data_IF_302832919246
#
_entry.id   IF_302832919246
#
_cell.length_a   1.000
_cell.length_b   1.000
_cell.length_c   1.000
_cell.angle_alpha   90.00
_cell.angle_beta   90.00
_cell.angle_gamma   90.00
#
_symmetry.space_group_name_H-M   'P 1'
#
loop_
_entity.id
_entity.type
_entity.pdbx_description
1 polymer ?
#
# COMPACT_ATOMS: atom_id res chain seq x y z
N UNK A 1 52.37 -64.62 28.99
CA UNK A 1 50.98 -64.42 29.37
C UNK A 1 50.15 -63.53 28.25
N UNK A 2 49.00 -64.23 28.61
CA UNK A 2 47.45 -63.74 27.89
C UNK A 2 47.07 -62.55 28.20
N UNK A 3 46.91 -61.55 27.46
CA UNK A 3 45.47 -61.00 28.02
C UNK A 3 45.36 -59.89 26.47
N UNK A 4 44.88 -59.69 25.24
CA UNK A 4 43.45 -59.61 24.87
C UNK A 4 42.96 -58.11 24.93
N UNK A 5 42.65 -57.53 23.67
CA UNK A 5 41.33 -57.48 23.38
C UNK A 5 41.10 -56.20 23.94
N UNK A 6 40.74 -55.34 22.30
CA UNK A 6 39.88 -54.68 21.80
C UNK A 6 39.95 -53.23 21.04
N UNK A 7 40.08 -52.70 19.84
CA UNK A 7 39.12 -53.17 18.69
C UNK A 7 39.69 -51.75 17.93
N UNK A 8 40.33 -51.56 16.46
CA UNK A 8 39.24 -51.20 16.05
C UNK A 8 38.50 -49.98 15.72
N UNK A 9 38.77 -49.33 15.03
CA UNK A 9 39.09 -49.32 13.51
C UNK A 9 37.96 -48.00 12.73
N UNK A 10 37.38 -47.46 11.73
CA UNK A 10 38.50 -47.09 10.77
C UNK A 10 39.15 -45.92 10.37
N UNK A 11 39.88 -45.38 9.57
CA UNK A 11 40.15 -45.23 8.00
C UNK A 11 38.87 -44.88 7.49
N UNK A 12 38.86 -43.46 6.85
CA UNK A 12 39.31 -43.33 5.44
C UNK A 12 38.45 -42.04 5.02
N UNK A 13 39.13 -40.92 4.54
CA UNK A 13 39.05 -40.87 3.08
C UNK A 13 39.95 -39.43 2.81
N UNK A 14 40.51 -38.94 2.19
CA UNK A 14 41.60 -38.02 1.83
C UNK A 14 40.71 -36.93 0.96
N UNK A 15 40.32 -35.71 0.79
CA UNK A 15 39.93 -35.00 -0.21
C UNK A 15 40.73 -33.60 -0.02
N UNK A 16 41.73 -33.61 -0.89
CA UNK A 16 42.97 -32.66 -1.33
C UNK A 16 42.16 -31.49 -2.10
N UNK A 17 42.45 -30.65 -2.27
CA UNK A 17 42.25 -29.22 -3.16
C UNK A 17 41.25 -29.06 -2.82
N UNK A 18 41.01 -27.34 -2.98
CA UNK A 18 40.52 -26.19 -4.12
C UNK A 18 40.38 -25.30 -3.32
N UNK A 19 42.07 -24.20 -3.71
CA UNK A 19 41.97 -22.89 -3.37
C UNK A 19 40.48 -22.00 -4.16
N UNK A 20 40.18 -20.71 -4.08
CA UNK A 20 39.30 -20.29 -4.48
C UNK A 20 37.94 -20.21 -3.94
N UNK A 21 37.19 -19.96 -3.13
CA UNK A 21 36.99 -18.32 -3.42
C UNK A 21 36.74 -17.61 -2.25
N UNK A 22 37.36 -16.36 -2.14
CA UNK A 22 36.74 -15.30 -1.31
C UNK A 22 35.75 -14.54 -2.58
N UNK A 23 34.65 -15.45 -2.45
CA UNK A 23 33.66 -14.09 -2.89
C UNK A 23 33.73 -13.44 -2.38
N UNK A 24 34.07 -12.15 -2.36
CA UNK A 24 33.06 -10.99 -1.94
C UNK A 24 31.92 -11.29 -1.60
N UNK A 25 31.31 -11.21 -0.66
CA UNK A 25 29.75 -11.24 -0.40
C UNK A 25 29.40 -9.95 -1.52
N UNK A 26 29.04 -10.32 -2.45
CA UNK A 26 27.50 -9.10 -3.31
C UNK A 26 27.04 -9.35 -1.85
N UNK A 27 26.41 -8.96 -0.96
CA UNK A 27 25.34 -8.82 -0.58
C UNK A 27 24.27 -8.80 -1.56
N UNK A 28 23.68 -9.97 -1.74
CA UNK A 28 22.59 -10.09 -2.67
C UNK A 28 21.59 -8.66 -1.66
N UNK A 29 21.43 -7.58 -2.90
CA UNK A 29 20.52 -6.74 -2.17
C UNK A 29 19.16 -7.36 -2.32
N UNK A 30 18.57 -7.21 -1.35
CA UNK A 30 17.29 -7.98 -1.39
C UNK A 30 16.45 -7.40 -2.45
N UNK A 31 16.08 -7.35 -3.76
CA UNK A 31 15.33 -7.04 -4.50
C UNK A 31 13.94 -6.48 -3.64
N UNK A 32 13.80 -5.76 -3.44
CA UNK A 32 11.99 -5.63 -2.89
C UNK A 32 11.09 -5.98 -4.32
N UNK A 33 10.01 -5.84 -3.58
CA UNK A 33 8.78 -6.68 -4.53
C UNK A 33 8.75 -4.96 -4.96
N UNK A 34 8.39 -4.80 -6.28
CA UNK A 34 8.61 -3.32 -6.84
C UNK A 34 7.30 -3.56 -7.66
N UNK A 35 6.94 -2.27 -8.04
CA UNK A 35 5.91 -1.77 -9.04
C UNK A 35 7.21 -1.07 -10.16
N UNK A 36 6.75 -1.96 -11.37
CA UNK A 36 7.51 -1.51 -13.17
C UNK A 36 6.53 -1.10 -13.67
N UNK A 37 7.19 -0.55 -14.99
CA UNK A 37 6.77 0.02 -15.79
C UNK A 37 7.48 -1.11 -17.34
N UNK A 38 7.41 -1.34 -18.55
CA UNK A 38 8.33 -2.30 -19.06
C UNK A 38 8.90 -1.48 -20.29
N UNK A 39 9.41 -0.41 -19.89
CA UNK A 39 9.60 0.03 -20.51
C UNK A 39 11.29 0.46 -19.93
N UNK A 40 11.88 -0.07 -20.78
CA UNK A 40 13.55 -0.07 -20.83
C UNK A 40 14.03 1.57 -21.22
N UNK A 41 12.92 2.94 -20.19
CA UNK A 41 12.99 3.78 -20.74
C UNK A 41 13.38 4.81 -19.53
N UNK A 42 14.60 5.25 -19.30
CA UNK A 42 15.08 5.78 -18.21
C UNK A 42 14.39 7.42 -18.38
N UNK A 43 12.84 7.67 -18.75
CA UNK A 43 12.54 8.71 -19.19
C UNK A 43 11.23 8.92 -18.32
N UNK A 44 11.01 9.90 -17.27
CA UNK A 44 9.77 10.15 -16.76
C UNK A 44 8.80 9.76 -17.00
N UNK A 45 8.27 8.48 -16.86
CA UNK A 45 6.36 7.75 -17.02
C UNK A 45 5.75 8.89 -15.63
N UNK A 46 4.59 9.56 -16.54
CA UNK A 46 3.84 10.29 -15.94
C UNK A 46 3.11 9.38 -15.44
N UNK A 47 2.36 8.99 -13.89
CA UNK A 47 1.68 8.06 -13.82
C UNK A 47 0.08 8.51 -13.67
N UNK A 48 -0.39 8.79 -14.81
CA UNK A 48 -1.99 9.11 -14.78
C UNK A 48 -2.81 7.72 -13.94
N UNK A 49 -2.87 8.11 -12.82
CA UNK A 49 -3.55 6.39 -12.14
C UNK A 49 -5.27 7.34 -12.29
N UNK A 50 -5.71 6.53 -13.47
CA UNK A 50 -7.61 6.62 -13.77
C UNK A 50 -7.96 5.82 -13.06
N UNK A 51 -8.89 6.14 -12.21
CA UNK A 51 -9.48 4.95 -11.39
C UNK A 51 -10.67 4.86 -12.65
N UNK A 52 -11.31 3.91 -12.39
CA UNK A 52 -12.47 3.13 -13.88
C UNK A 52 -13.66 2.53 -13.09
N UNK A 53 -13.58 2.21 -11.80
CA UNK A 53 -14.81 1.66 -10.69
C UNK A 53 -14.50 2.57 -9.58
N UNK A 54 -15.78 2.94 -9.24
CA UNK A 54 -15.99 3.52 -8.00
C UNK A 54 -15.34 2.95 -6.78
N UNK A 55 -14.34 3.40 -6.35
CA UNK A 55 -13.50 2.65 -4.94
C UNK A 55 -14.33 3.17 -3.87
N UNK A 56 -14.89 2.41 -3.20
CA UNK A 56 -15.59 3.09 -1.84
C UNK A 56 -14.88 3.45 -0.71
N UNK A 57 -14.38 4.45 -0.65
CA UNK A 57 -13.45 4.77 0.50
C UNK A 57 -13.89 4.80 1.38
N UNK A 58 -14.55 3.93 2.65
CA UNK A 58 -15.29 3.78 3.53
C UNK A 58 -13.80 4.17 4.97
N UNK A 59 -13.77 5.17 5.06
CA UNK A 59 -13.12 5.69 6.41
C UNK A 59 -14.13 5.03 7.44
N UNK A 60 -14.45 4.16 7.82
CA UNK A 60 -15.01 3.78 9.41
C UNK A 60 -14.18 3.59 10.85
N UNK A 61 -14.06 4.38 11.29
CA UNK A 61 -12.75 4.40 12.75
C UNK A 61 -14.28 4.87 13.44
N UNK A 62 -15.43 3.69 14.39
CA UNK A 62 -15.96 4.20 15.15
C UNK A 62 -17.11 4.51 15.15
N UNK A 63 -17.38 5.67 13.85
CA UNK A 63 -18.30 6.52 13.27
C UNK A 63 -19.09 6.28 11.73
N UNK A 64 -19.35 7.09 11.13
CA UNK A 64 -20.48 7.50 9.84
C UNK A 64 -19.40 7.15 9.02
N UNK A 65 -19.47 6.09 7.80
CA UNK A 65 -18.74 5.77 6.94
C UNK A 65 -19.13 7.14 5.75
N UNK A 66 -17.96 7.70 5.40
CA UNK A 66 -17.95 8.75 4.18
C UNK A 66 -17.75 7.69 2.58
N UNK A 67 -18.58 8.48 1.45
CA UNK A 67 -18.67 8.17 0.41
C UNK A 67 -17.98 8.67 -0.90
N UNK A 68 -17.85 8.76 -1.54
CA UNK A 68 -17.31 9.58 -2.56
C UNK A 68 -17.82 9.50 -3.60
N UNK A 69 -18.64 10.37 -4.78
CA UNK A 69 -19.08 9.84 -6.08
C UNK A 69 -17.65 9.34 -6.92
N UNK A 70 -16.69 10.97 -6.78
CA UNK A 70 -15.37 10.16 -7.42
C UNK A 70 -14.05 10.61 -6.58
N UNK A 71 -13.03 9.70 -6.89
CA UNK A 71 -11.64 9.76 -6.38
C UNK A 71 -10.41 9.38 -7.57
N UNK A 72 -9.32 10.52 -7.43
CA UNK A 72 -8.89 10.33 -8.20
C UNK A 72 -7.26 10.34 -8.01
N UNK A 73 -6.58 9.46 -7.88
CA UNK A 73 -5.82 9.32 -7.74
C UNK A 73 -4.00 9.81 -8.44
N UNK A 74 -3.21 10.70 -7.99
CA UNK A 74 -2.18 10.98 -9.42
C UNK A 74 -0.87 11.06 -9.05
N UNK A 75 0.00 9.97 -9.11
CA UNK A 75 1.78 10.08 -9.08
C UNK A 75 2.59 9.75 -10.08
N UNK A 76 3.79 9.54 -9.97
CA UNK A 76 5.04 9.18 -10.93
C UNK A 76 5.38 7.96 -10.40
N UNK A 77 5.58 7.21 -11.07
CA UNK A 77 6.42 6.01 -11.04
C UNK A 77 7.90 6.36 -12.40
N UNK A 78 8.97 5.90 -12.11
CA UNK A 78 10.56 6.18 -12.68
C UNK A 78 11.15 4.93 -12.41
N UNK A 79 10.40 3.90 -14.05
CA UNK A 79 11.34 2.32 -14.04
C UNK A 79 11.01 1.63 -12.72
N UNK A 80 11.62 1.10 -12.01
CA UNK A 80 11.09 0.38 -10.92
C UNK A 80 11.15 0.77 -9.15
N UNK A 81 10.22 1.32 -8.99
CA UNK A 81 9.85 1.64 -7.60
C UNK A 81 9.26 0.22 -6.57
N UNK A 82 10.21 0.37 -4.68
CA UNK A 82 9.16 -0.57 -4.30
C UNK A 82 8.51 0.28 -3.33
N UNK A 83 8.11 1.73 -3.26
CA UNK A 83 7.64 2.73 -2.47
C UNK A 83 6.73 3.63 -3.66
N UNK A 84 5.96 3.84 -4.43
CA UNK A 84 5.17 4.28 -5.17
C UNK A 84 4.60 5.02 -4.42
N UNK A 85 4.24 6.46 -4.36
CA UNK A 85 3.09 7.49 -3.86
C UNK A 85 2.23 8.02 -4.58
N UNK A 86 1.16 8.17 -4.43
CA UNK A 86 -0.06 8.82 -4.97
C UNK A 86 -0.84 9.67 -4.19
N UNK A 87 -1.61 10.82 -4.70
CA UNK A 87 -1.70 11.92 -4.30
C UNK A 87 -3.07 11.65 -4.46
N UNK A 88 -4.35 11.48 -3.56
CA UNK A 88 -5.67 11.39 -3.80
C UNK A 88 -6.02 12.68 -3.53
N UNK A 89 -7.50 12.69 -4.47
CA UNK A 89 -8.20 14.07 -4.74
C UNK A 89 -10.32 13.09 -4.60
N UNK A 90 -10.42 14.10 -3.91
CA UNK A 90 -11.75 13.10 -3.45
C UNK A 90 -12.90 14.22 -3.84
N UNK A 91 -14.27 14.38 -4.97
CA UNK A 91 -15.16 14.45 -4.99
C UNK A 91 -16.36 14.22 -4.78
N UNK A 92 -17.80 14.82 -4.91
CA UNK A 92 -18.88 14.52 -4.22
C UNK A 92 -19.25 13.40 -3.09
N UNK A 93 -18.30 13.86 -2.04
CA UNK A 93 -18.23 12.96 -0.40
C UNK A 93 -19.78 13.29 0.15
N UNK A 94 -20.51 11.97 0.88
CA UNK A 94 -20.99 11.81 1.56
C UNK A 94 -20.91 10.86 2.42
N UNK A 95 -22.13 11.32 3.52
CA UNK A 95 -22.28 10.17 4.61
C UNK A 95 -23.41 9.93 4.78
N UNK A 96 -23.46 8.47 5.77
CA UNK A 96 -24.83 8.66 5.88
C UNK A 96 -25.54 8.03 7.51
N UNK A 97 -25.95 9.51 8.02
CA UNK A 97 -26.02 9.54 9.92
C UNK A 97 -27.22 9.51 9.87
N UNK A 98 -27.81 8.16 10.95
CA UNK A 98 -29.03 8.35 11.44
C UNK A 98 -29.80 7.72 9.96
N UNK A 99 -30.05 7.21 9.02
CA UNK A 99 -30.60 7.30 8.03
C UNK A 99 -30.35 8.33 6.93
N UNK A 100 -30.24 9.21 7.15
CA UNK A 100 -30.10 10.58 6.32
C UNK A 100 -28.63 10.82 6.11
N UNK A 101 -28.64 10.81 4.31
CA UNK A 101 -27.39 11.48 3.66
C UNK A 101 -27.42 12.94 4.21
N UNK A 102 -25.60 12.99 4.54
CA UNK A 102 -25.28 14.61 4.36
C UNK A 102 -23.84 14.33 3.87
N UNK A 103 -23.75 15.83 3.18
CA UNK A 103 -22.89 16.21 2.59
C UNK A 103 -21.48 15.63 3.32
N UNK A 104 -20.47 15.79 2.84
CA UNK A 104 -18.81 15.47 3.55
C UNK A 104 -17.85 15.93 2.66
N UNK A 105 -16.57 16.28 3.11
CA UNK A 105 -15.29 16.86 2.69
C UNK A 105 -14.57 15.92 3.12
N UNK A 106 -13.35 15.91 2.25
CA UNK A 106 -12.06 14.82 2.83
C UNK A 106 -11.01 16.11 1.87
N UNK A 107 -10.51 16.84 3.09
CA UNK A 107 -9.18 17.85 2.85
C UNK A 107 -7.64 16.79 3.05
N UNK A 108 -7.16 16.33 2.10
CA UNK A 108 -5.79 15.84 2.16
C UNK A 108 -4.72 16.11 2.57
N UNK A 109 -4.89 17.68 2.65
CA UNK A 109 -3.35 18.85 3.46
C UNK A 109 -1.88 18.42 2.37
N UNK A 110 -2.56 17.75 1.23
CA UNK A 110 -1.15 17.48 0.56
C UNK A 110 -0.26 15.96 1.20
N UNK A 111 -1.15 15.30 1.93
CA UNK A 111 -1.21 14.05 2.02
C UNK A 111 -0.96 13.44 1.20
N UNK A 112 -0.15 12.21 0.73
CA UNK A 112 0.11 10.79 -0.02
C UNK A 112 -0.45 9.62 0.62
N UNK A 113 -0.48 8.69 -0.68
CA UNK A 113 -0.74 7.25 -0.13
C UNK A 113 0.73 6.49 -0.52
N UNK A 114 1.62 5.90 0.29
CA UNK A 114 2.77 5.45 0.09
C UNK A 114 2.39 3.46 0.10
N UNK A 115 2.55 2.83 -1.25
CA UNK A 115 2.15 1.57 -1.18
C UNK A 115 2.92 0.97 -1.13
N UNK A 116 3.43 -0.46 -0.26
CA UNK A 116 4.59 -0.97 -0.29
C UNK A 116 3.86 -2.39 -0.44
N UNK A 117 4.56 -3.35 -1.94
CA UNK A 117 4.43 -4.61 -2.09
C UNK A 117 4.96 -5.60 -1.15
N UNK A 118 4.71 -6.37 -0.74
CA UNK A 118 6.02 -7.96 -0.10
C UNK A 118 5.15 -9.01 -1.45
N UNK A 119 6.66 -9.86 -1.13
CA UNK A 119 6.62 -11.46 -2.17
C UNK A 119 5.05 -11.75 -1.93
N UNK A 120 5.08 -12.12 -3.26
CA UNK A 120 3.77 -12.81 -3.81
C UNK A 120 3.39 -14.22 -4.32
N UNK A 121 2.56 -14.77 -4.77
CA UNK A 121 2.58 -15.97 -5.44
C UNK A 121 1.73 -15.37 -7.18
N UNK A 122 2.73 -15.64 -7.97
CA UNK A 122 2.76 -15.68 -9.86
C UNK A 122 2.11 -14.02 -9.32
N UNK A 123 0.98 -13.55 -10.07
CA UNK A 123 -0.28 -12.21 -10.44
C UNK A 123 -0.36 -11.92 -8.80
N UNK A 124 -0.37 -12.15 -7.74
CA UNK A 124 -1.10 -11.79 -6.30
C UNK A 124 0.01 -11.64 -5.52
N UNK A 125 -0.17 -10.44 -4.55
CA UNK A 125 0.74 -9.83 -4.18
C UNK A 125 -0.13 -9.32 -3.17
N UNK A 126 0.86 -9.21 -1.63
CA UNK A 126 0.24 -8.50 -0.21
C UNK A 126 0.76 -7.39 0.03
N UNK A 127 0.56 -6.38 0.57
CA UNK A 127 1.51 -5.94 1.34
C UNK A 127 0.71 -4.70 2.34
N UNK A 128 1.47 -3.09 2.08
CA UNK A 128 1.23 -2.50 3.39
C UNK A 128 0.61 -0.78 2.20
N UNK A 129 -0.03 -0.19 3.02
CA UNK A 129 -0.36 1.43 2.59
C UNK A 129 -0.03 2.11 3.71
N UNK A 130 0.97 3.60 3.60
CA UNK A 130 0.95 4.65 4.77
C UNK A 130 0.47 5.97 4.48
N UNK A 131 0.25 6.54 5.28
CA UNK A 131 -0.23 8.23 4.65
C UNK A 131 1.04 8.37 5.31
N UNK A 132 1.88 9.26 4.26
CA UNK A 132 3.35 10.48 4.22
C UNK A 132 2.98 11.63 3.88
N UNK A 133 4.09 12.06 3.33
CA UNK A 133 4.08 13.85 3.17
C UNK A 133 2.76 14.66 3.33
N UNK A 134 2.04 14.47 3.95
CA UNK A 134 0.89 15.56 4.77
C UNK A 134 2.30 17.40 4.70
N UNK A 135 1.52 18.02 4.87
CA UNK A 135 1.57 19.32 5.15
C UNK A 135 1.89 19.26 6.90
N UNK A 136 3.20 19.94 7.36
CA UNK A 136 3.99 20.59 8.43
C UNK A 136 2.73 21.07 9.94
N UNK A 137 1.41 21.64 8.83
CA UNK A 137 1.04 22.59 9.51
C UNK A 137 -0.48 21.72 9.66
N UNK A 138 -0.58 20.84 8.93
CA UNK A 138 -1.74 20.16 9.04
C UNK A 138 -0.94 18.34 8.83
N UNK A 139 -0.78 17.30 9.70
CA UNK A 139 -0.34 16.20 9.58
C UNK A 139 -1.18 15.30 9.71
N UNK A 140 -2.34 15.37 8.76
CA UNK A 140 -3.37 14.24 8.93
C UNK A 140 -4.38 14.69 7.29
N UNK A 141 -4.91 13.81 7.01
CA UNK A 141 -6.71 13.68 6.10
C UNK A 141 -7.43 14.20 7.43
N UNK A 142 -8.37 15.41 6.74
CA UNK A 142 -9.11 15.89 7.55
C UNK A 142 -10.55 15.13 6.81
N UNK A 143 -11.66 15.09 7.99
CA UNK A 143 -12.83 14.61 7.18
C UNK A 143 -13.81 15.32 7.94
N UNK A 144 -14.64 16.48 7.13
CA UNK A 144 -15.53 17.10 7.91
C UNK A 144 -16.90 16.49 7.22
N UNK A 145 -17.48 16.25 8.23
CA UNK A 145 -19.71 15.95 8.04
C UNK A 145 -20.22 17.30 7.53
N UNK A 146 -21.57 17.40 7.15
CA UNK A 146 -22.78 18.66 7.39
C UNK A 146 -23.41 18.59 8.42
N UNK A 147 -23.11 17.80 9.54
CA UNK A 147 -23.52 17.42 11.00
C UNK A 147 -22.30 17.80 11.59
N UNK A 148 -21.07 18.26 11.32
CA UNK A 148 -20.03 18.89 12.05
C UNK A 148 -19.16 17.89 12.82
N UNK A 149 -19.63 16.96 12.07
CA UNK A 149 -18.96 15.75 12.76
C UNK A 149 -17.18 15.55 11.91
N UNK A 150 -16.20 15.96 12.71
CA UNK A 150 -14.85 15.56 12.09
C UNK A 150 -13.45 15.21 12.27
N UNK A 151 -13.40 14.30 11.61
CA UNK A 151 -11.88 13.10 12.27
C UNK A 151 -10.88 13.68 11.08
N UNK A 152 -10.02 13.51 11.90
CA UNK A 152 -8.44 13.80 11.64
C UNK A 152 -8.05 11.67 11.57
N UNK A 153 -7.53 11.49 10.22
CA UNK A 153 -6.63 10.41 10.72
C UNK A 153 -5.01 10.95 10.20
N UNK A 154 -4.48 10.74 10.47
CA UNK A 154 -2.68 11.41 11.08
C UNK A 154 -1.56 10.49 10.28
N UNK A 155 -0.73 11.02 9.89
CA UNK A 155 0.42 10.68 9.35
C UNK A 155 0.87 9.62 10.21
N UNK A 156 1.74 10.52 11.58
CA UNK A 156 2.38 9.19 12.42
C UNK A 156 1.85 7.83 12.70
N UNK A 157 0.43 7.47 13.06
CA UNK A 157 0.01 6.01 13.52
C UNK A 157 -0.36 5.61 12.29
N UNK A 158 -0.48 5.80 11.31
CA UNK A 158 -0.58 5.56 9.94
C UNK A 158 0.48 5.02 9.25
N UNK A 159 1.51 4.50 9.69
CA UNK A 159 2.93 4.37 8.63
C UNK A 159 2.49 2.77 8.17
N UNK A 160 1.60 1.69 8.49
CA UNK A 160 1.68 0.75 7.98
C UNK A 160 0.24 -0.28 7.66
N UNK A 161 -0.55 0.54 7.24
CA UNK A 161 -1.83 -0.06 7.18
C UNK A 161 -2.19 -1.69 6.56
N UNK A 162 -2.25 -2.38 7.04
CA UNK A 162 -2.21 -3.58 6.54
C UNK A 162 -3.33 -4.29 5.55
N UNK A 163 -3.59 -5.36 5.01
CA UNK A 163 -4.43 -5.91 4.74
C UNK A 163 -4.22 -5.13 2.89
N UNK A 164 -3.67 -4.64 2.10
CA UNK A 164 -3.49 -4.32 0.71
C UNK A 164 -2.78 -5.90 0.09
N UNK A 165 -3.67 -5.77 -1.11
CA UNK A 165 -3.91 -6.97 -2.16
C UNK A 165 -3.25 -6.08 -3.17
N UNK A 166 -2.43 -7.09 -4.26
CA UNK A 166 -1.98 -6.73 -5.42
C UNK A 166 -1.88 -7.66 -6.58
N UNK A 167 -2.77 -7.45 -7.81
CA UNK A 167 -3.39 -8.39 -7.94
C UNK A 167 -2.99 -8.05 -9.81
N UNK A 168 -1.99 -8.62 -10.31
CA UNK A 168 -1.87 -8.02 -12.14
C UNK A 168 -2.46 -8.82 -13.15
N UNK A 169 -3.60 -7.97 -13.62
CA UNK A 169 -4.08 -7.75 -14.67
C UNK A 169 -3.55 -8.46 -15.93
N UNK A 170 -3.71 -9.68 -16.14
CA UNK A 170 -2.62 -10.35 -16.92
C UNK A 170 -3.23 -11.00 -18.13
N UNK A 171 -4.68 -10.95 -17.98
CA UNK A 171 -5.33 -11.26 -19.29
C UNK A 171 -5.93 -9.88 -20.04
N UNK A 172 -5.56 -9.03 -19.90
CA UNK A 172 -5.64 -7.63 -20.60
C UNK A 172 -4.04 -6.85 -21.26
N UNK A 173 -3.82 -6.54 -21.96
CA UNK A 173 -3.21 -5.70 -22.27
C UNK A 173 -3.79 -4.06 -22.89
N UNK A 174 -2.62 -3.05 -22.39
CA UNK A 174 -1.83 -3.47 -21.43
C UNK A 174 -1.89 -3.97 -20.61
N UNK A 175 -0.73 -4.64 -19.28
CA UNK A 175 -1.46 -5.04 -17.97
C UNK A 175 -1.74 -3.79 -16.85
N UNK A 176 -2.95 -4.14 -16.67
CA UNK A 176 -3.35 -3.19 -14.96
C UNK A 176 -3.05 -3.53 -13.90
N UNK A 177 -2.91 -3.09 -12.69
CA UNK A 177 -2.92 -3.45 -11.34
C UNK A 177 -4.33 -3.32 -10.74
N UNK A 178 -4.64 -4.38 -10.12
CA UNK A 178 -5.91 -4.03 -9.39
C UNK A 178 -5.30 -4.35 -7.20
N UNK A 179 -5.62 -3.07 -7.09
CA UNK A 179 -5.15 -2.82 -5.62
C UNK A 179 -6.49 -2.96 -4.84
N UNK A 180 -6.33 -4.08 -3.65
CA UNK A 180 -7.77 -3.76 -3.18
C UNK A 180 -6.90 -3.62 -1.92
N UNK A 181 -7.82 -2.57 -0.73
CA UNK A 181 -7.44 -2.47 0.42
C UNK A 181 -8.95 -2.42 1.43
N UNK A 182 -8.44 -3.39 2.27
CA UNK A 182 -9.08 -4.41 3.48
C UNK A 182 -8.49 -3.70 4.96
N UNK A 183 -7.98 -2.32 4.75
CA UNK A 183 -7.40 -2.08 6.16
C UNK A 183 -7.91 -1.84 7.23
N UNK A 184 -7.19 -2.50 8.55
CA UNK A 184 -7.62 -2.50 9.58
C UNK A 184 -7.16 -2.05 10.46
N UNK A 185 -7.38 -1.34 11.85
CA UNK A 185 -6.30 -0.66 12.88
C UNK A 185 -5.70 0.65 12.37
N UNK A 186 -6.60 1.93 11.61
CA UNK A 186 -6.55 2.79 11.38
C UNK A 186 -6.54 4.04 12.36
N UNK A 187 -5.70 4.62 11.96
CA UNK A 187 -6.03 5.80 13.59
C UNK A 187 -6.22 6.95 13.31
N UNK A 188 -7.26 7.35 13.83
CA UNK A 188 -8.14 8.34 13.72
C UNK A 188 -8.27 9.42 15.16
N UNK A 189 -8.49 10.57 14.90
CA UNK A 189 -9.07 11.36 15.92
C UNK A 189 -10.50 11.94 15.85
N UNK A 190 -11.64 12.09 16.53
CA UNK A 190 -12.89 12.57 16.16
C UNK A 190 -13.71 13.67 16.93
N UNK A 191 -13.74 14.41 16.75
CA UNK A 191 -14.24 15.69 17.27
C UNK A 191 -15.94 16.15 16.29
N UNK A 192 -17.31 15.93 17.83
CA UNK A 192 -18.37 16.14 17.48
C UNK A 192 -19.33 15.06 18.23
N UNK A 193 -18.19 13.77 18.49
CA UNK A 193 -19.09 12.94 19.42
C UNK A 193 -20.41 12.42 18.95
N UNK A 194 -20.98 11.45 20.18
CA UNK A 194 -22.14 10.51 19.66
C UNK A 194 -23.44 11.48 18.74
N UNK A 195 -23.69 12.48 18.95
CA UNK A 195 -24.66 12.63 18.19
C UNK A 195 -24.68 13.30 16.70
N UNK A 196 -23.02 13.74 16.57
CA UNK A 196 -22.81 14.08 15.12
C UNK A 196 -21.77 13.41 14.27
N UNK A 197 -21.06 12.27 14.93
CA UNK A 197 -20.02 11.55 14.31
C UNK A 197 -20.73 9.50 14.80
N UNK A 198 -21.95 9.49 15.19
CA UNK A 198 -21.81 8.70 15.45
C UNK A 198 -21.30 7.41 16.82
N UNK A 199 -20.19 8.28 17.36
CA UNK A 199 -19.22 7.91 18.14
C UNK A 199 -18.81 8.50 18.89
N UNK A 200 -18.76 7.93 20.14
CA UNK A 200 -17.64 9.34 21.06
C UNK A 200 -16.51 9.44 20.35
N UNK A 201 -16.28 11.07 20.86
CA UNK A 201 -15.04 11.91 20.31
C UNK A 201 -14.17 11.48 21.16
N UNK A 202 -12.53 11.27 20.53
CA UNK A 202 -11.16 11.19 21.29
C UNK A 202 -10.83 10.40 20.11
N UNK A 203 -9.97 9.78 20.62
CA UNK A 203 -9.09 8.26 19.46
C UNK A 203 -9.52 7.50 19.53
N UNK A 204 -9.39 6.78 18.32
CA UNK A 204 -10.01 5.65 17.75
C UNK A 204 -8.36 5.31 17.40
N UNK A 205 -8.41 3.78 17.48
CA UNK A 205 -7.39 2.73 17.00
C UNK A 205 -8.20 1.89 16.25
N UNK A 206 -9.35 1.45 15.72
CA UNK A 206 -9.83 0.52 15.06
C UNK A 206 -10.78 0.88 13.91
N UNK A 207 -10.31 1.69 13.22
CA UNK A 207 -10.78 2.37 11.88
C UNK A 207 -10.50 1.25 10.76
N UNK A 208 -10.71 1.87 9.90
CA UNK A 208 -11.02 0.87 8.53
C UNK A 208 -10.85 1.27 7.02
N UNK A 209 -10.24 1.05 6.38
CA UNK A 209 -10.29 1.63 5.04
C UNK A 209 -10.53 0.05 4.07
N UNK A 210 -11.73 0.54 3.44
CA UNK A 210 -11.96 -0.45 2.15
C UNK A 210 -12.06 0.26 1.12
N UNK A 211 -11.22 -0.04 0.02
CA UNK A 211 -11.66 0.03 -1.38
C UNK A 211 -10.93 -1.04 -2.30
N UNK A 212 -11.26 -0.81 -3.79
CA UNK A 212 -10.83 -1.68 -4.54
C UNK A 212 -10.47 -0.39 -6.06
N UNK A 213 -9.77 -0.15 -6.54
CA UNK A 213 -9.01 0.74 -7.65
C UNK A 213 -7.74 -0.84 -8.29
N UNK A 214 -8.30 -0.17 -9.90
CA UNK A 214 -7.75 -0.29 -10.72
C UNK A 214 -6.91 0.89 -11.26
N UNK A 215 -5.68 0.50 -11.06
CA UNK A 215 -4.41 1.14 -11.49
C UNK A 215 -3.67 1.03 -12.45
N UNK A 216 -3.93 2.08 -13.64
CA UNK A 216 -2.83 2.68 -14.95
C UNK A 216 -1.96 2.80 -14.91
N UNK A 217 -1.10 2.72 -15.62
CA UNK A 217 0.42 3.41 -15.94
C UNK A 217 0.09 4.27 -17.30
N UNK A 218 1.05 5.34 -17.40
CA UNK A 218 0.44 5.98 -19.02
C UNK A 218 2.38 6.73 -19.03
N UNK A 219 2.30 6.47 -20.04
CA UNK A 219 3.36 7.20 -21.03
C UNK A 219 3.87 8.67 -21.03
N UNK A 220 4.79 9.56 -21.32
CA UNK A 220 4.69 11.17 -21.41
C UNK A 220 3.85 11.40 -22.71
N UNK A 221 3.25 10.45 -23.38
CA UNK A 221 2.03 10.91 -24.78
C UNK A 221 0.75 10.30 -24.47
N UNK A 222 0.64 10.06 -23.21
CA UNK A 222 -0.39 9.79 -22.21
C UNK A 222 -1.23 8.11 -23.06
N UNK A 223 -0.49 7.78 -23.51
CA UNK A 223 -0.55 5.96 -24.02
C UNK A 223 -0.42 4.77 -22.34
N UNK A 224 -1.82 4.16 -22.75
CA UNK A 224 -1.54 3.42 -21.52
C UNK A 224 -0.42 2.37 -21.60
N UNK A 225 0.75 1.74 -20.74
CA UNK A 225 1.69 0.98 -20.75
C UNK A 225 1.44 -0.19 -19.62
N UNK A 226 2.44 -1.23 -19.71
CA UNK A 226 2.04 -2.26 -18.75
C UNK A 226 2.75 -1.48 -17.04
N UNK A 227 1.49 -1.71 -16.25
CA UNK A 227 2.19 -1.76 -14.87
C UNK A 227 2.17 -3.24 -14.30
N UNK A 228 3.04 -3.81 -13.77
CA UNK A 228 3.05 -5.03 -13.12
C UNK A 228 3.60 -4.40 -11.52
N UNK A 229 3.13 -5.71 -10.67
CA UNK A 229 3.99 -5.87 -9.50
C UNK A 229 4.99 -6.97 -9.54
N UNK A 230 5.68 -6.92 -9.42
CA UNK A 230 7.33 -8.13 -9.16
C UNK A 230 7.38 -8.96 -7.97
N UNK A 231 7.97 -9.72 -7.72
CA UNK A 231 8.93 -10.47 -6.95
C UNK A 231 10.30 -9.42 -7.14
N UNK A 232 10.94 -9.88 -6.23
CA UNK A 232 12.38 -9.70 -6.09
C UNK A 232 13.26 -11.00 -6.98
#
# INVERSE_FOLDING_TARGET
MTRILKSLGLALVAMAALGAMMASGASAQIQATTFNTNTNVHEAATQSVSTIETSVFRIVAGGVPVTCEKETYTGTLTGTDPNPTVKPSYEGCHAIIGGATSSATIETHGCEYKFSATAGSADKFTGTAAIVNCSKEFPSITITTGTGCVVHVDEANNTAVNGVTYENNTATKPTDVTITLNGTNVHSEVTGGLLTCGTSAGTKTNGTFVGKVTVKATNAAKEQIDLTVMNP
#
